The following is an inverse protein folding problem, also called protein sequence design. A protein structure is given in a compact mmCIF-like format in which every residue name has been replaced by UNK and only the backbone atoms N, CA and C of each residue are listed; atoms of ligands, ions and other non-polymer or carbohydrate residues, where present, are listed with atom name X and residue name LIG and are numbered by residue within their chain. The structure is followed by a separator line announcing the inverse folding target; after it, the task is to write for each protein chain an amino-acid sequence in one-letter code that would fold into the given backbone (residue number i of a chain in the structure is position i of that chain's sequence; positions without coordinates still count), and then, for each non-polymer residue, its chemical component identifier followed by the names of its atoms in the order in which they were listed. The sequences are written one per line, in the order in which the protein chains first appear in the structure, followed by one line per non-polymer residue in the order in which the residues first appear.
data_IF_340814687002
#
_entry.id   IF_340814687002
#
_cell.length_a   1.000
_cell.length_b   1.000
_cell.length_c   1.000
_cell.angle_alpha   90.00
_cell.angle_beta   90.00
_cell.angle_gamma   90.00
#
_symmetry.space_group_name_H-M   'P 1'
#
loop_
_entity.id
_entity.type
_entity.pdbx_description
1 polymer ?
#
# COMPACT_ATOMS: atom_id res chain seq x y z
N UNK A 1 -3.28 40.62 0.35
CA UNK A 1 -2.88 39.06 -0.24
C UNK A 1 -2.00 38.70 0.54
N UNK A 2 -2.03 37.28 1.50
CA UNK A 2 -1.50 36.55 1.64
C UNK A 2 -2.26 34.79 1.23
N UNK A 3 -1.33 34.81 0.29
CA UNK A 3 -1.89 33.18 0.12
C UNK A 3 -0.77 32.29 0.26
N UNK A 4 -1.12 32.10 1.59
CA UNK A 4 -0.07 31.34 2.03
C UNK A 4 -0.63 29.96 2.13
N UNK A 5 0.56 29.61 0.70
CA UNK A 5 0.84 27.94 0.06
C UNK A 5 0.35 26.76 1.74
N UNK A 6 -0.99 26.71 1.50
CA UNK A 6 -1.07 25.49 2.31
C UNK A 6 -0.55 24.57 1.02
N UNK A 7 0.86 24.11 1.17
CA UNK A 7 1.18 22.67 0.61
C UNK A 7 0.61 21.69 1.38
N UNK A 8 -0.53 21.35 0.12
CA UNK A 8 -0.96 20.12 0.95
C UNK A 8 -0.02 19.01 0.47
N UNK A 9 0.14 18.93 1.73
CA UNK A 9 1.05 17.78 1.44
C UNK A 9 0.37 16.45 1.68
N UNK A 10 0.15 16.15 0.16
CA UNK A 10 -0.64 14.75 0.05
C UNK A 10 0.40 13.38 0.40
N UNK A 11 -0.66 12.87 1.49
CA UNK A 11 0.37 11.78 1.93
C UNK A 11 0.41 10.70 0.81
N UNK A 12 1.73 10.84 0.36
CA UNK A 12 1.87 9.65 -1.04
C UNK A 12 2.26 8.60 -0.27
N UNK A 13 2.11 7.22 -0.69
CA UNK A 13 2.45 6.11 -0.89
C UNK A 13 3.74 5.89 -1.60
N UNK A 14 4.93 6.37 -1.69
CA UNK A 14 6.12 6.28 -2.14
C UNK A 14 6.73 4.68 -2.24
N UNK A 15 7.50 4.23 -2.49
CA UNK A 15 8.18 3.08 -3.15
C UNK A 15 8.35 2.09 -1.89
N UNK A 16 8.73 2.47 -0.45
CA UNK A 16 8.81 2.14 0.66
C UNK A 16 7.71 2.40 1.64
N UNK A 17 6.85 2.99 1.42
CA UNK A 17 5.89 3.08 2.77
C UNK A 17 5.22 4.73 2.62
N UNK A 18 4.37 5.30 3.92
CA UNK A 18 3.42 5.94 3.53
C UNK A 18 3.78 6.98 4.81
N UNK A 19 4.26 8.80 4.55
CA UNK A 19 4.39 9.34 5.48
C UNK A 19 5.70 8.74 5.68
N UNK A 20 5.94 8.69 7.29
CA UNK A 20 6.63 8.36 7.74
C UNK A 20 6.53 6.71 8.10
N UNK A 21 6.08 6.35 8.02
CA UNK A 21 5.55 4.64 8.27
C UNK A 21 6.17 3.96 6.83
N UNK A 22 7.04 2.90 7.13
CA UNK A 22 7.81 2.07 5.85
C UNK A 22 7.80 1.15 6.47
N UNK A 23 8.01 0.19 5.17
CA UNK A 23 7.89 -1.43 5.70
C UNK A 23 9.41 -1.77 6.19
N UNK A 24 9.42 -2.54 6.75
CA UNK A 24 10.40 -3.40 7.97
C UNK A 24 10.38 -2.44 9.43
N UNK A 25 9.41 -1.77 9.85
CA UNK A 25 9.41 -1.09 11.00
C UNK A 25 8.66 -1.29 11.90
N UNK A 26 9.20 -1.78 13.14
CA UNK A 26 8.96 -2.57 14.02
C UNK A 26 7.62 -2.08 14.74
N UNK A 27 6.79 -2.57 15.32
CA UNK A 27 5.72 -2.40 16.05
C UNK A 27 5.86 -1.25 16.59
N UNK A 28 6.67 -1.01 17.92
CA UNK A 28 7.12 -0.08 18.55
C UNK A 28 7.21 0.91 17.41
N UNK A 29 8.08 1.42 16.39
CA UNK A 29 8.55 2.66 15.73
C UNK A 29 7.11 3.42 15.58
N UNK A 30 6.61 2.13 14.18
CA UNK A 30 5.13 2.51 13.94
C UNK A 30 4.12 3.34 14.81
N UNK A 31 3.46 2.53 15.97
CA UNK A 31 3.48 3.57 17.32
C UNK A 31 3.56 4.96 17.63
N UNK A 32 4.93 4.77 17.17
CA UNK A 32 5.17 6.00 17.76
C UNK A 32 5.38 7.02 17.08
N UNK A 33 5.13 7.29 15.28
CA UNK A 33 4.94 7.86 14.82
C UNK A 33 3.19 8.63 14.57
N UNK A 34 2.81 8.16 15.51
CA UNK A 34 1.15 8.45 16.47
C UNK A 34 0.30 8.28 14.98
N UNK A 35 0.14 8.37 13.59
CA UNK A 35 -0.53 7.69 12.97
C UNK A 35 -1.42 6.32 12.69
N UNK A 36 -0.90 5.31 14.01
CA UNK A 36 -1.53 4.30 14.23
C UNK A 36 -2.29 3.85 15.58
N UNK A 37 -3.71 3.35 15.18
CA UNK A 37 -4.62 2.66 16.45
C UNK A 37 -3.28 1.64 17.17
N UNK A 38 -4.43 0.96 18.30
CA UNK A 38 -3.92 0.09 18.85
C UNK A 38 -3.31 -1.17 17.63
N UNK A 39 -1.90 -1.65 17.96
CA UNK A 39 -2.02 -2.99 17.53
C UNK A 39 -2.08 -4.22 17.99
N UNK A 40 -3.43 -4.67 17.37
CA UNK A 40 -3.60 -6.36 18.31
C UNK A 40 -1.87 -7.07 17.85
N UNK A 41 -2.15 -7.67 19.51
CA UNK A 41 -1.72 -8.81 19.60
C UNK A 41 -1.64 -10.14 18.58
N UNK A 42 -0.40 -10.68 18.58
CA UNK A 42 -0.42 -11.97 17.87
C UNK A 42 1.06 -12.04 16.97
N UNK A 43 1.21 -13.38 16.03
CA UNK A 43 2.43 -13.31 15.00
C UNK A 43 2.23 -12.21 14.28
N UNK A 44 1.05 -12.08 13.91
CA UNK A 44 0.82 -11.16 12.74
C UNK A 44 -0.24 -10.17 13.47
N UNK A 45 0.54 -9.19 13.53
CA UNK A 45 -0.46 -8.02 14.38
C UNK A 45 -0.97 -7.08 13.50
N UNK A 46 -1.97 -6.22 13.87
CA UNK A 46 -2.75 -4.96 12.88
C UNK A 46 -3.17 -4.11 13.49
N UNK A 47 -2.92 -2.91 13.09
CA UNK A 47 -3.33 -1.71 13.26
C UNK A 47 -4.07 -0.89 12.46
N UNK A 48 -4.70 0.30 12.79
CA UNK A 48 -5.99 0.59 12.11
C UNK A 48 -4.85 1.91 11.41
N UNK A 49 -5.29 3.01 10.41
CA UNK A 49 -4.71 3.65 10.14
C UNK A 49 -5.35 4.89 10.93
N UNK A 50 -4.81 6.11 11.57
CA UNK A 50 -6.14 6.84 12.19
C UNK A 50 -6.67 7.96 11.20
N UNK A 51 -5.51 8.00 10.05
CA UNK A 51 -5.88 9.17 8.82
C UNK A 51 -7.01 8.88 7.99
N UNK A 52 -7.42 6.71 7.77
CA UNK A 52 -8.37 6.72 7.39
C UNK A 52 -9.56 6.72 8.21
N UNK A 53 -10.53 7.72 7.80
CA UNK A 53 -11.75 7.92 8.69
C UNK A 53 -12.69 6.56 8.69
N UNK A 54 -12.16 5.62 7.84
CA UNK A 54 -13.12 4.16 8.20
C UNK A 54 -12.05 3.34 8.66
N UNK A 55 -11.97 2.67 9.64
CA UNK A 55 -11.36 1.43 10.00
C UNK A 55 -10.81 0.69 9.36
N UNK A 56 -11.38 0.44 8.49
CA UNK A 56 -10.70 -0.82 7.01
C UNK A 56 -9.34 -0.70 6.42
N UNK A 57 -8.97 0.11 6.89
CA UNK A 57 -7.43 0.61 6.09
C UNK A 57 -6.79 0.12 7.44
N UNK A 58 -6.05 -0.88 7.54
CA UNK A 58 -5.35 -1.64 8.37
C UNK A 58 -3.60 -1.74 8.02
N UNK A 59 -2.94 -1.74 8.44
CA UNK A 59 -1.81 -1.99 8.51
C UNK A 59 -1.37 -3.36 9.11
N UNK A 60 0.00 -4.10 8.46
CA UNK A 60 0.00 -5.02 8.92
C UNK A 60 1.07 -5.52 9.31
N UNK A 61 1.51 -6.58 10.37
CA UNK A 61 3.34 -6.57 10.61
C UNK A 61 2.93 -7.87 11.27
N UNK A 62 4.57 -8.12 10.74
CA UNK A 62 5.03 -9.65 11.15
C UNK A 62 5.40 -9.58 12.22
N UNK A 63 5.99 -10.49 13.52
CA UNK A 63 6.73 -10.86 14.38
C UNK A 63 8.07 -10.53 13.88
N UNK A 64 8.81 -11.39 13.23
CA UNK A 64 10.05 -11.65 12.22
C UNK A 64 10.53 -10.08 11.54
N UNK A 65 9.79 -9.91 10.80
CA UNK A 65 10.37 -8.40 9.65
C UNK A 65 9.35 -7.05 10.56
N UNK A 66 8.53 -7.00 11.09
CA UNK A 66 7.58 -5.74 11.34
C UNK A 66 6.68 -5.36 10.68
N UNK A 67 6.77 -3.82 9.58
CA UNK A 67 5.59 -3.82 9.02
C UNK A 67 5.85 -3.97 8.04
N UNK A 68 4.41 -4.75 7.28
CA UNK A 68 4.91 -5.61 6.31
C UNK A 68 3.64 -5.46 4.78
N UNK A 69 2.74 -4.79 5.27
CA UNK A 69 1.43 -4.61 4.30
C UNK A 69 1.65 -3.28 4.91
N UNK A 70 1.00 -2.00 4.33
CA UNK A 70 0.59 -0.48 4.46
C UNK A 70 -0.28 -0.38 3.16
N UNK A 71 -1.63 0.19 3.42
CA UNK A 71 -2.57 0.17 2.19
C UNK A 71 -2.97 1.90 2.13
N UNK A 72 -2.86 2.15 0.79
CA UNK A 72 -3.46 3.59 0.58
C UNK A 72 -4.74 3.62 1.09
N UNK A 73 -5.20 4.54 0.99
CA UNK A 73 -6.37 5.25 1.70
C UNK A 73 -7.10 6.59 0.85
N UNK A 74 -8.22 6.96 0.62
CA UNK A 74 -8.89 8.24 0.44
C UNK A 74 -8.01 8.54 -0.43
N UNK A 75 -7.59 9.71 -0.87
CA UNK A 75 -6.96 10.79 -2.11
C UNK A 75 -5.38 10.15 -2.34
N UNK A 76 -4.59 8.95 -1.32
CA UNK A 76 -3.50 9.07 -1.14
C UNK A 76 -3.41 8.17 -2.65
N UNK A 77 -1.93 8.82 -3.04
CA UNK A 77 -1.37 8.46 -4.22
C UNK A 77 0.25 8.31 -4.44
N UNK A 78 0.50 7.18 -5.40
CA UNK A 78 2.28 6.83 -5.61
C UNK A 78 2.57 8.26 -6.40
N UNK A 79 3.81 8.39 -6.03
CA UNK A 79 4.75 9.03 -6.55
C UNK A 79 4.64 9.74 -8.43
N UNK A 80 4.26 8.55 -9.09
CA UNK A 80 3.54 9.03 -10.59
C UNK A 80 1.95 8.84 -10.38
N UNK A 81 1.24 9.32 -9.19
CA UNK A 81 0.05 9.75 -9.56
C UNK A 81 -1.00 8.94 -9.49
N UNK A 82 -0.73 7.37 -9.40
CA UNK A 82 -1.82 6.10 -9.13
C UNK A 82 -2.46 6.32 -7.57
N UNK A 83 -3.77 6.04 -7.98
CA UNK A 83 -4.89 6.24 -6.86
C UNK A 83 -5.85 4.93 -6.99
N UNK A 84 -6.55 4.78 -6.17
CA UNK A 84 -7.70 3.89 -5.67
C UNK A 84 -9.00 4.88 -7.08
N UNK A 85 -9.33 4.21 -7.59
CA UNK A 85 -10.12 4.48 -8.84
C UNK A 85 -9.25 4.42 -10.40
N UNK A 86 -7.67 4.48 -10.30
CA UNK A 86 -7.32 4.46 -11.55
C UNK A 86 -7.86 3.09 -12.00
N UNK A 87 -7.44 3.03 -13.47
CA UNK A 87 -7.25 1.88 -14.18
C UNK A 87 -5.88 1.14 -14.34
N UNK A 88 -5.78 -0.33 -15.01
CA UNK A 88 -5.31 -0.93 -14.93
C UNK A 88 -4.01 -0.33 -16.26
N UNK A 89 -4.52 -0.12 -16.96
CA UNK A 89 -4.08 0.51 -18.58
C UNK A 89 -2.93 2.17 -17.97
N UNK A 90 -3.41 2.51 -16.81
CA UNK A 90 -3.06 3.38 -16.45
C UNK A 90 -1.72 3.11 -15.22
N UNK A 91 -1.80 2.27 -14.49
CA UNK A 91 -1.02 1.48 -13.62
C UNK A 91 0.06 0.51 -14.74
N UNK A 92 0.01 0.02 -15.81
CA UNK A 92 0.99 -0.27 -16.57
C UNK A 92 1.81 0.71 -16.79
N UNK A 93 1.36 1.91 -17.49
CA UNK A 93 2.12 2.80 -18.32
C UNK A 93 2.79 3.25 -17.10
N UNK A 94 2.81 3.48 -15.86
CA UNK A 94 3.15 4.14 -14.70
C UNK A 94 4.48 3.18 -14.40
N UNK A 95 4.22 1.89 -14.39
CA UNK A 95 5.02 0.69 -13.99
C UNK A 95 5.34 -0.14 -14.59
N UNK A 96 6.30 -0.23 -15.68
CA UNK A 96 6.82 -0.84 -16.48
C UNK A 96 7.26 -2.59 -16.62
N UNK A 97 7.08 -2.64 -15.11
CA UNK A 97 7.33 -3.89 -14.19
C UNK A 97 6.00 -4.88 -14.14
N UNK A 98 4.92 -3.67 -14.40
CA UNK A 98 3.67 -4.36 -14.09
C UNK A 98 3.04 -5.73 -14.46
N UNK A 99 2.86 -6.94 -13.46
CA UNK A 99 2.96 -8.46 -13.72
C UNK A 99 1.74 -8.57 -12.94
N UNK A 100 0.72 -9.19 -13.61
CA UNK A 100 -0.20 -10.19 -12.99
C UNK A 100 0.09 -10.79 -12.10
N UNK A 101 -0.55 -11.51 -11.14
CA UNK A 101 -0.63 -13.08 -10.31
C UNK A 101 -0.76 -14.14 -11.46
N UNK A 102 -0.14 -15.04 -11.22
CA UNK A 102 -0.12 -16.30 -12.14
C UNK A 102 -0.96 -16.94 -11.85
N UNK A 103 -1.68 -16.90 -10.57
CA UNK A 103 -2.79 -17.46 -9.64
C UNK A 103 -3.98 -17.31 -10.36
N UNK A 104 -5.09 -17.97 -10.04
CA UNK A 104 -6.72 -17.75 -10.27
C UNK A 104 -7.07 -16.34 -10.05
N UNK A 105 -6.40 -15.93 -8.64
CA UNK A 105 -6.56 -14.26 -8.13
C UNK A 105 -5.83 -13.21 -9.04
N UNK A 106 -4.91 -13.50 -10.47
CA UNK A 106 -4.28 -12.80 -11.02
C UNK A 106 -5.48 -11.72 -11.70
N UNK A 107 -4.84 -10.57 -12.24
CA UNK A 107 -5.97 -9.28 -12.86
C UNK A 107 -6.49 -10.44 -14.74
N UNK A 108 -7.15 -10.57 -14.42
CA UNK A 108 -7.76 -10.50 -15.90
C UNK A 108 -8.44 -9.76 -16.93
N UNK A 109 -8.03 -9.45 -17.70
CA UNK A 109 -7.90 -7.97 -18.46
C UNK A 109 -9.57 -8.02 -18.88
N UNK A 110 -10.33 -9.20 -19.23
CA UNK A 110 -11.84 -9.26 -19.90
C UNK A 110 -12.21 -8.57 -18.84
N UNK A 111 -12.38 -8.81 -17.66
CA UNK A 111 -13.22 -8.52 -15.88
C UNK A 111 -12.48 -6.97 -15.54
N UNK A 112 -11.41 -7.04 -16.15
CA UNK A 112 -10.35 -6.04 -15.11
C UNK A 112 -10.68 -6.24 -13.78
N UNK A 113 -11.20 -7.47 -12.98
CA UNK A 113 -10.42 -8.10 -11.56
C UNK A 113 -9.53 -8.87 -11.88
N UNK A 114 -8.69 -8.39 -10.18
CA UNK A 114 -7.68 -9.27 -9.29
C UNK A 114 -6.68 -8.11 -9.38
N UNK A 115 -5.70 -9.21 -9.19
CA UNK A 115 -4.10 -8.48 -8.26
C UNK A 115 -3.24 -8.54 -9.66
N UNK A 116 -2.75 -7.48 -9.22
CA UNK A 116 -0.85 -7.25 -9.62
C UNK A 116 -0.09 -6.76 -8.90
N UNK A 117 0.77 -6.82 -9.06
CA UNK A 117 1.97 -6.47 -8.50
C UNK A 117 2.74 -5.30 -9.50
N UNK A 118 4.01 -4.50 -8.70
CA UNK A 118 5.25 -3.68 -9.42
C UNK A 118 6.14 -3.81 -7.88
N UNK A 119 7.15 -3.10 -8.59
CA UNK A 119 8.18 -2.53 -8.31
C UNK A 119 8.95 -3.66 -8.04
N UNK A 120 9.28 -4.78 -8.60
CA UNK A 120 10.37 -5.82 -8.03
C UNK A 120 11.87 -5.20 -8.90
N UNK A 121 12.14 -4.51 -9.25
CA UNK A 121 13.08 -3.76 -10.22
C UNK A 121 13.15 -2.17 -9.61
N UNK A 122 13.03 -1.90 -8.50
CA UNK A 122 13.40 -0.74 -7.33
C UNK A 122 14.52 -1.04 -6.52
N UNK A 123 14.37 -0.06 -6.30
CA UNK A 123 16.04 0.10 -4.90
C UNK A 123 15.31 -1.05 -4.26
N UNK A 124 14.37 -1.29 -3.70
CA UNK A 124 14.04 -1.72 -2.19
C UNK A 124 13.47 -3.41 -2.92
N UNK A 125 13.64 -4.62 -3.22
CA UNK A 125 13.53 -5.76 -4.03
C UNK A 125 12.69 -6.63 -3.39
N UNK A 126 12.78 -6.20 -2.12
CA UNK A 126 11.70 -6.98 -1.02
C UNK A 126 10.78 -6.15 -0.69
N UNK A 127 10.07 -4.96 -1.21
CA UNK A 127 8.79 -4.16 -1.23
C UNK A 127 8.39 -3.85 -2.72
N UNK A 128 7.29 -4.30 -2.93
CA UNK A 128 6.68 -4.28 -3.92
C UNK A 128 5.08 -3.41 -3.72
N UNK A 129 4.75 -2.84 -4.69
CA UNK A 129 3.28 -2.20 -4.83
C UNK A 129 2.52 -3.57 -4.60
N UNK A 130 1.31 -3.84 -4.62
CA UNK A 130 0.23 -4.40 -4.56
C UNK A 130 -0.99 -3.70 -5.11
N UNK A 131 -1.51 -3.82 -6.57
CA UNK A 131 -2.66 -3.45 -6.97
C UNK A 131 -4.07 -4.21 -6.94
N UNK A 132 -5.03 -4.58 -6.20
CA UNK A 132 -6.24 -4.84 -6.40
C UNK A 132 -7.17 -4.53 -7.09
N UNK A 133 -7.69 -4.79 -8.53
CA UNK A 133 -8.43 -4.27 -9.29
C UNK A 133 -9.95 -4.97 -9.21
N UNK A 134 -11.07 -4.18 -9.27
CA UNK A 134 -12.70 -4.82 -9.81
C UNK A 134 -13.30 -3.70 -10.67
N UNK A 135 -14.02 -4.42 -11.03
CA UNK A 135 -14.72 -3.72 -12.54
C UNK A 135 -13.29 -2.48 -12.97
N UNK A 136 -12.37 -3.45 -13.18
CA UNK A 136 -11.73 -2.18 -14.19
C UNK A 136 -10.97 -1.17 -13.49
N UNK A 137 -11.36 -1.11 -12.09
CA UNK A 137 -11.04 0.18 -11.54
C UNK A 137 -9.94 -0.86 -10.22
N UNK A 138 -8.94 0.17 -9.64
CA UNK A 138 -8.06 -0.09 -8.70
C UNK A 138 -9.01 0.11 -7.20
N UNK A 139 -9.29 -0.97 -6.68
CA UNK A 139 -9.97 -0.93 -5.54
C UNK A 139 -9.23 -0.99 -3.93
N UNK A 140 -7.85 -1.86 -4.88
CA UNK A 140 -7.06 -2.14 -3.27
C UNK A 140 -5.45 -1.25 -4.15
N UNK A 141 -5.09 -0.78 -2.93
CA UNK A 141 -3.29 -0.33 -3.38
C UNK A 141 -2.49 -0.10 -2.01
N UNK A 142 -1.66 -0.73 -2.15
CA UNK A 142 -1.20 -1.20 -0.89
C UNK A 142 0.60 -1.56 -1.41
N UNK A 143 1.39 -1.07 0.09
CA UNK A 143 2.82 -1.74 -0.58
C UNK A 143 2.66 -2.82 0.34
N UNK A 144 3.66 -3.56 0.36
CA UNK A 144 3.66 -5.19 0.67
C UNK A 144 5.08 -5.60 1.08
N UNK A 145 5.80 -5.79 1.93
CA UNK A 145 7.25 -6.53 2.05
C UNK A 145 7.00 -8.03 1.68
N UNK A 146 8.40 -8.07 2.15
CA UNK A 146 8.36 -9.53 2.59
C UNK A 146 7.54 -9.95 4.17
N UNK A 147 6.66 -10.62 3.77
CA UNK A 147 5.62 -11.46 4.88
C UNK A 147 5.80 -12.71 5.61
N UNK A 148 6.67 -12.90 5.96
CA UNK A 148 6.90 -14.32 5.97
C UNK A 148 6.37 -14.88 7.40
N UNK A 149 5.13 -15.95 7.24
CA UNK A 149 4.10 -15.95 8.30
C UNK A 149 2.93 -15.14 8.58
N UNK A 150 2.71 -14.42 7.97
CA UNK A 150 1.57 -13.42 7.63
C UNK A 150 1.58 -13.67 6.16
N UNK A 151 -0.08 -14.49 6.19
CA UNK A 151 -0.56 -14.88 5.10
C UNK A 151 -0.39 -13.81 3.91
N UNK A 152 -0.11 -14.06 2.62
CA UNK A 152 -0.24 -13.44 1.53
C UNK A 152 -1.63 -13.70 0.64
#
# INVERSE_FOLDING_TARGET
MGEDGKSGSGLVLGPTGLGELRIGMTRKKAVATGGLGAVSDGDCGSANLKAAESGAYQVVFSEAEGLIYIPAFGDVATPEGIRLGSTPTRVQRAYPDFAARDDANGLDNRTGTGLAYSGFNDEFPDVHYRFGFKNGKLTELAIVGEGHGCGE
#
